data_IF_743776116542
#
_entry.id   IF_743776116542
#
_cell.length_a   1.000
_cell.length_b   1.000
_cell.length_c   1.000
_cell.angle_alpha   90.00
_cell.angle_beta   90.00
_cell.angle_gamma   90.00
#
_symmetry.space_group_name_H-M   'P 1'
#
loop_
_entity.id
_entity.type
_entity.pdbx_description
1 polymer ?
#
# COMPACT_ATOMS: atom_id res chain seq x y z
N UNK A 1 13.37 -27.06 38.36
CA UNK A 1 12.51 -26.48 38.54
C UNK A 1 13.05 -25.22 37.88
N UNK A 2 14.04 -24.79 37.58
CA UNK A 2 14.51 -23.61 36.81
C UNK A 2 14.17 -23.68 35.17
N UNK A 3 14.58 -25.01 34.50
CA UNK A 3 14.38 -25.29 33.35
C UNK A 3 12.55 -25.05 33.02
N UNK A 4 11.49 -25.67 33.91
CA UNK A 4 10.01 -25.91 33.73
C UNK A 4 9.63 -23.72 33.14
N UNK A 5 10.20 -23.33 34.54
CA UNK A 5 9.89 -21.80 34.77
C UNK A 5 10.39 -21.38 33.81
N UNK A 6 11.84 -21.51 32.92
CA UNK A 6 11.83 -21.35 31.16
C UNK A 6 11.18 -21.28 30.75
N UNK A 7 11.12 -22.08 30.30
CA UNK A 7 10.18 -22.59 29.31
C UNK A 7 8.37 -22.43 29.40
N UNK A 8 7.98 -21.99 30.88
CA UNK A 8 6.78 -20.84 30.37
C UNK A 8 6.80 -19.47 30.62
N UNK A 9 8.22 -19.01 30.61
CA UNK A 9 8.48 -17.96 30.61
C UNK A 9 8.70 -17.39 28.82
N UNK A 10 9.33 -18.37 28.01
CA UNK A 10 9.47 -18.07 26.59
C UNK A 10 8.02 -18.81 25.75
N UNK A 11 7.24 -19.42 26.14
CA UNK A 11 5.86 -19.86 25.91
C UNK A 11 5.07 -18.67 26.27
N UNK A 12 4.97 -17.55 27.06
CA UNK A 12 4.26 -16.35 27.80
C UNK A 12 4.77 -15.37 26.50
N UNK A 13 6.45 -15.00 26.12
CA UNK A 13 6.90 -14.11 25.17
C UNK A 13 6.38 -14.66 24.43
N UNK A 14 5.54 -15.62 23.78
CA UNK A 14 5.55 -16.16 22.54
C UNK A 14 4.70 -15.84 22.33
N UNK A 15 3.56 -16.45 23.51
CA UNK A 15 1.69 -16.06 22.91
C UNK A 15 1.66 -14.70 23.03
N UNK A 16 2.20 -13.88 23.81
CA UNK A 16 2.27 -11.86 23.63
C UNK A 16 3.00 -11.49 22.75
N UNK A 17 3.87 -11.92 22.24
CA UNK A 17 4.21 -11.29 20.63
C UNK A 17 3.40 -12.09 19.57
N UNK A 18 2.95 -13.07 19.44
CA UNK A 18 1.83 -13.92 18.72
C UNK A 18 0.55 -12.88 18.61
N UNK A 19 -0.06 -12.28 19.61
CA UNK A 19 -0.97 -11.43 19.83
C UNK A 19 -0.75 -9.62 19.69
N UNK A 20 0.29 -9.93 19.54
CA UNK A 20 1.04 -8.08 19.47
C UNK A 20 1.62 -8.16 18.06
N UNK A 21 2.02 -9.03 16.88
CA UNK A 21 2.14 -9.11 15.48
C UNK A 21 0.73 -8.57 14.58
N UNK A 22 -0.48 -8.75 14.70
CA UNK A 22 -1.28 -8.23 14.53
C UNK A 22 -1.37 -6.70 14.58
N UNK A 23 -1.45 -6.52 16.01
CA UNK A 23 -1.69 -4.80 16.37
C UNK A 23 -0.42 -3.78 16.07
N UNK A 24 0.88 -4.56 15.70
CA UNK A 24 1.48 -3.84 15.15
C UNK A 24 1.34 -3.20 13.46
N UNK A 25 1.00 -4.54 12.54
CA UNK A 25 0.05 -4.04 11.69
C UNK A 25 -0.88 -2.92 11.49
N UNK A 26 -1.54 -3.03 12.31
CA UNK A 26 -2.67 -2.42 12.30
C UNK A 26 -2.27 -0.76 12.88
N UNK A 27 -1.31 -0.32 13.94
CA UNK A 27 -0.93 0.53 14.29
C UNK A 27 0.17 1.10 13.33
N UNK A 28 0.98 0.47 12.66
CA UNK A 28 1.88 0.81 11.49
C UNK A 28 1.22 1.83 10.19
N UNK A 29 0.25 1.52 9.76
CA UNK A 29 -0.94 2.07 8.89
C UNK A 29 -2.06 2.95 10.15
N UNK A 30 -1.95 3.36 11.38
CA UNK A 30 -2.44 4.23 11.83
C UNK A 30 -4.11 4.19 12.22
N UNK A 31 -4.11 2.78 11.73
CA UNK A 31 -5.65 2.08 12.08
C UNK A 31 -5.49 1.19 13.68
N UNK A 32 -7.00 0.22 14.16
CA UNK A 32 -6.40 -0.28 15.20
C UNK A 32 -7.73 -1.87 14.81
N UNK A 33 -7.69 -2.84 15.34
CA UNK A 33 -7.78 -3.86 14.67
C UNK A 33 -9.55 -3.82 15.78
N UNK A 34 -9.78 -2.75 16.54
CA UNK A 34 -10.77 -2.38 17.02
C UNK A 34 -12.03 -1.62 15.91
N UNK A 35 -11.46 -0.98 15.03
CA UNK A 35 -12.30 0.17 13.84
C UNK A 35 -12.13 -0.60 13.02
N UNK A 36 -11.53 -1.47 12.20
CA UNK A 36 -10.68 -1.79 10.99
C UNK A 36 -10.40 -3.49 11.24
N UNK A 37 -10.85 -4.30 10.57
CA UNK A 37 -10.76 -5.42 9.92
C UNK A 37 -10.00 -5.70 8.74
N UNK A 38 -8.45 -6.93 9.46
CA UNK A 38 -7.15 -6.82 8.39
C UNK A 38 -7.64 -7.72 7.20
N UNK A 39 -8.07 -7.67 5.92
CA UNK A 39 -8.27 -8.31 4.60
C UNK A 39 -7.27 -8.97 4.46
N UNK A 40 -6.01 -8.50 4.61
CA UNK A 40 -4.69 -8.82 3.64
C UNK A 40 -3.47 -8.07 4.32
N UNK A 41 -2.65 -8.75 4.47
CA UNK A 41 -1.08 -8.30 5.00
C UNK A 41 0.01 -9.61 3.92
N UNK A 42 0.81 -8.57 3.43
CA UNK A 42 1.95 -9.38 3.06
C UNK A 42 2.76 -9.00 4.22
N UNK A 43 2.81 -8.28 5.20
CA UNK A 43 4.04 -7.84 6.65
C UNK A 43 3.84 -9.21 7.54
N UNK A 44 4.66 -9.42 7.81
CA UNK A 44 4.71 -10.73 8.82
C UNK A 44 4.13 -12.02 8.24
N UNK A 45 4.21 -13.20 9.65
CA UNK A 45 3.94 -14.43 8.63
C UNK A 45 2.14 -14.64 8.84
N UNK A 46 1.52 -13.63 8.51
CA UNK A 46 0.14 -13.50 7.97
C UNK A 46 -0.59 -14.36 7.27
N UNK A 47 -1.32 -14.96 7.12
CA UNK A 47 -1.71 -16.23 6.12
C UNK A 47 -2.89 -15.59 4.91
N UNK A 48 -2.68 -14.14 4.72
CA UNK A 48 -3.36 -13.74 3.93
C UNK A 48 -3.26 -13.09 2.87
N UNK A 49 -2.97 -13.41 1.45
CA UNK A 49 -2.73 -12.03 0.61
C UNK A 49 -3.42 -11.66 -0.39
N UNK A 50 -4.29 -10.69 -0.61
CA UNK A 50 -5.17 -10.12 -1.88
C UNK A 50 -4.06 -9.94 -3.22
N UNK A 51 -4.14 -10.86 -3.95
CA UNK A 51 -3.35 -10.48 -5.24
C UNK A 51 -4.15 -9.72 -5.96
N UNK A 52 -3.66 -8.32 -6.28
CA UNK A 52 -4.80 -7.75 -6.84
C UNK A 52 -4.05 -7.63 -8.43
N UNK A 53 -5.01 -7.89 -9.28
CA UNK A 53 -4.60 -8.45 -10.95
C UNK A 53 -5.84 -8.00 -12.07
N UNK A 54 -5.21 -6.78 -12.17
CA UNK A 54 -6.60 -5.91 -13.50
C UNK A 54 -5.51 -5.43 -14.23
N UNK A 55 -6.36 -5.49 -15.87
CA UNK A 55 -5.66 -5.20 -17.01
C UNK A 55 -4.28 -5.54 -17.64
N UNK A 56 -4.06 -7.06 -16.99
CA UNK A 56 -2.91 -7.24 -16.35
C UNK A 56 -1.78 -6.91 -15.86
N UNK A 57 -1.94 -5.96 -15.38
CA UNK A 57 -1.12 -5.17 -14.12
C UNK A 57 -1.52 -5.77 -12.55
N UNK A 58 -0.45 -6.73 -11.91
CA UNK A 58 -0.62 -7.44 -10.98
C UNK A 58 0.40 -6.73 -9.94
N UNK A 59 -0.27 -6.72 -8.61
CA UNK A 59 0.63 -6.42 -7.33
C UNK A 59 0.16 -7.10 -6.09
N UNK A 60 0.53 -7.07 -4.94
CA UNK A 60 0.05 -7.00 -3.92
C UNK A 60 0.25 -6.25 -3.01
N UNK A 61 -0.50 -5.55 -2.13
CA UNK A 61 -0.58 -4.41 -1.13
C UNK A 61 0.07 -4.87 0.04
N UNK A 62 0.90 -4.36 1.11
CA UNK A 62 1.53 -4.70 2.26
C UNK A 62 0.37 -4.54 3.05
N UNK A 63 -0.63 -3.93 3.08
CA UNK A 63 -2.01 -4.27 4.11
C UNK A 63 -3.27 -4.03 2.78
N UNK A 64 -4.07 -4.17 3.55
CA UNK A 64 -5.50 -3.96 3.57
C UNK A 64 -6.26 -4.15 4.28
N UNK A 65 -7.08 -3.05 4.72
CA UNK A 65 -8.32 -2.62 5.87
C UNK A 65 -9.76 -2.51 5.56
N UNK A 66 -10.73 -3.43 6.14
CA UNK A 66 -11.55 -2.76 6.05
C UNK A 66 -12.55 -2.13 7.32
N UNK A 67 -13.42 -0.53 7.03
CA UNK A 67 -13.38 -0.27 8.22
C UNK A 67 -15.08 -1.27 8.77
N UNK A 68 -14.83 -1.35 9.71
CA UNK A 68 -16.91 -1.60 10.17
C UNK A 68 -16.95 -0.90 10.32
N UNK A 69 -17.12 0.05 11.02
CA UNK A 69 -18.71 1.13 10.74
C UNK A 69 -19.04 1.96 9.76
N UNK A 70 -18.23 1.29 8.59
CA UNK A 70 -18.36 2.27 7.23
C UNK A 70 -18.60 1.41 6.13
N UNK A 71 -18.46 1.68 4.81
CA UNK A 71 -17.95 1.09 3.94
C UNK A 71 -16.83 1.69 3.07
N UNK A 72 -15.38 1.32 3.66
CA UNK A 72 -14.57 2.19 3.54
C UNK A 72 -13.10 1.23 3.52
N UNK A 73 -12.23 1.29 2.42
CA UNK A 73 -11.05 0.50 2.46
C UNK A 73 -9.60 1.28 2.33
N UNK A 74 -9.00 0.92 3.33
CA UNK A 74 -7.88 1.39 3.59
C UNK A 74 -6.88 0.78 3.06
N UNK A 75 -6.13 1.06 1.96
CA UNK A 75 -4.69 0.16 1.28
C UNK A 75 -3.26 0.74 2.13
N UNK A 76 -2.76 -0.37 2.64
CA UNK A 76 -1.67 0.42 3.01
C UNK A 76 -0.15 -0.14 2.45
N UNK A 77 1.03 0.62 2.27
CA UNK A 77 2.33 0.27 1.42
C UNK A 77 3.07 0.63 2.20
N UNK A 78 4.22 -0.11 2.70
CA UNK A 78 5.05 0.37 4.06
C UNK A 78 6.46 0.62 3.29
N UNK A 79 7.43 1.72 3.80
CA UNK A 79 8.70 1.99 3.00
C UNK A 79 9.47 2.23 4.55
N UNK A 80 10.78 1.39 4.24
CA UNK A 80 11.23 1.45 5.36
C UNK A 80 12.49 3.00 5.73
N UNK A 81 12.40 3.77 4.69
CA UNK A 81 13.00 4.73 4.43
C UNK A 81 12.05 5.46 5.24
N UNK A 82 12.33 6.71 5.75
CA UNK A 82 12.00 8.44 6.19
C UNK A 82 11.34 9.00 5.63
N UNK A 83 10.63 9.59 5.83
CA UNK A 83 9.21 10.37 5.01
C UNK A 83 9.84 12.01 4.51
N UNK A 84 10.43 12.19 5.07
CA UNK A 84 11.16 13.66 5.21
C UNK A 84 10.51 14.74 4.23
N UNK A 85 9.01 14.43 4.49
CA UNK A 85 8.31 15.36 3.54
C UNK A 85 8.12 15.19 2.65
N UNK A 86 8.28 14.10 1.61
CA UNK A 86 8.34 14.01 0.30
C UNK A 86 8.27 12.20 -0.16
N UNK A 87 7.19 12.05 -0.82
CA UNK A 87 6.75 10.97 -1.35
C UNK A 87 7.24 10.47 -2.84
N UNK A 88 7.77 9.64 -2.79
CA UNK A 88 8.46 9.35 -3.71
C UNK A 88 7.62 9.08 -4.94
N UNK A 89 7.52 9.54 -6.53
CA UNK A 89 6.76 9.44 -7.62
C UNK A 89 6.05 8.26 -7.74
N UNK A 90 7.32 7.00 -7.68
CA UNK A 90 6.90 5.56 -7.72
C UNK A 90 6.04 4.94 -6.62
N UNK A 91 5.99 5.58 -5.34
CA UNK A 91 5.26 5.04 -4.29
C UNK A 91 3.72 5.45 -4.47
N UNK A 92 3.79 7.05 -5.48
CA UNK A 92 2.20 7.53 -5.50
C UNK A 92 1.71 6.38 -6.54
N UNK A 93 2.66 6.40 -7.42
CA UNK A 93 1.88 5.21 -8.84
C UNK A 93 1.74 3.96 -7.89
N UNK A 94 2.31 3.34 -7.31
CA UNK A 94 1.91 1.80 -6.69
C UNK A 94 0.75 1.99 -5.88
N UNK A 95 0.13 2.94 -5.14
CA UNK A 95 -0.50 2.66 -4.02
C UNK A 95 -1.97 3.18 -4.81
N UNK A 96 -1.67 4.01 -5.81
CA UNK A 96 -2.95 4.01 -6.56
C UNK A 96 -3.78 2.98 -7.38
N UNK A 97 -2.65 2.37 -8.28
CA UNK A 97 -2.42 1.24 -8.39
C UNK A 97 -3.29 0.12 -7.87
N UNK A 98 -3.11 -0.11 -7.04
CA UNK A 98 -3.28 -1.12 -5.97
C UNK A 98 -5.12 -0.05 -5.38
N UNK A 99 -5.21 1.20 -5.04
CA UNK A 99 -6.40 1.69 -4.85
C UNK A 99 -7.56 1.58 -6.23
N UNK A 100 -6.91 1.85 -7.02
CA UNK A 100 -7.96 1.42 -9.08
C UNK A 100 -8.35 0.15 -8.56
N UNK A 101 -7.73 -1.19 -8.04
CA UNK A 101 -7.81 -2.69 -8.63
C UNK A 101 -8.66 -2.97 -7.55
N UNK A 102 -8.37 -1.89 -6.01
CA UNK A 102 -9.57 -2.43 -5.62
C UNK A 102 -11.03 -1.70 -5.27
N UNK A 103 -11.05 -0.67 -5.64
CA UNK A 103 -12.89 0.35 -6.20
C UNK A 103 -12.89 -1.12 -7.40
N UNK A 104 -12.85 -1.68 -8.18
CA UNK A 104 -12.82 -2.62 -9.03
C UNK A 104 -13.42 -3.57 -8.27
N UNK A 105 -12.59 -4.08 -7.05
CA UNK A 105 -13.13 -5.07 -6.29
C UNK A 105 -14.16 -5.19 -5.56
N UNK A 106 -14.40 -4.00 -5.04
CA UNK A 106 -14.96 -3.55 -4.03
C UNK A 106 -15.76 -2.09 -4.40
N UNK A 107 -16.92 -2.09 -5.60
CA UNK A 107 -17.69 -1.21 -6.20
C UNK A 107 -18.35 -0.29 -5.16
N UNK A 108 -18.77 -0.50 -4.20
CA UNK A 108 -19.61 0.11 -3.18
C UNK A 108 -18.89 0.39 -1.65
N UNK A 109 -17.53 0.61 -1.72
CA UNK A 109 -16.57 0.72 -0.68
C UNK A 109 -15.80 2.09 -1.41
N UNK A 110 -15.91 3.27 -0.67
CA UNK A 110 -14.59 4.46 -0.72
C UNK A 110 -13.52 3.61 -0.30
N UNK A 111 -12.56 4.08 -1.26
CA UNK A 111 -11.02 3.29 -1.15
C UNK A 111 -9.69 4.53 -0.56
N UNK A 112 -9.22 4.77 0.47
CA UNK A 112 -8.18 5.70 0.86
C UNK A 112 -6.79 4.74 0.31
N UNK A 113 -5.24 4.89 0.17
CA UNK A 113 -4.34 5.08 0.76
C UNK A 113 -3.81 5.48 2.08
N UNK A 114 -2.53 4.74 3.06
CA UNK A 114 -1.81 5.43 3.44
C UNK A 114 -0.50 4.93 3.09
N UNK A 115 0.76 5.53 3.22
CA UNK A 115 1.77 5.27 2.62
C UNK A 115 2.66 5.48 4.00
N UNK A 116 3.00 4.13 4.59
CA UNK A 116 3.24 4.50 6.04
C UNK A 116 5.18 4.54 5.70
N UNK A 117 5.97 5.87 6.70
CA UNK A 117 7.04 5.31 6.68
C UNK A 117 7.82 5.07 8.02
N UNK A 118 8.95 5.23 8.34
CA UNK A 118 9.90 4.38 9.53
C UNK A 118 9.38 5.38 10.77
N UNK A 119 9.11 7.11 9.75
CA UNK A 119 8.88 8.44 11.08
C UNK A 119 7.62 9.29 10.85
N UNK A 120 6.22 8.73 9.51
CA UNK A 120 5.47 9.28 9.55
C UNK A 120 4.50 8.36 8.36
N UNK A 121 3.40 9.24 8.58
CA UNK A 121 2.54 8.02 7.86
C UNK A 121 1.75 9.30 7.04
N UNK A 122 1.37 8.93 5.76
CA UNK A 122 0.58 9.83 4.53
C UNK A 122 -0.57 9.54 3.90
N UNK A 123 -1.34 10.13 4.33
CA UNK A 123 -2.76 9.66 3.53
C UNK A 123 -3.16 10.00 1.74
N UNK A 124 -3.73 9.21 1.24
CA UNK A 124 -3.72 9.29 0.02
C UNK A 124 -4.93 9.27 -0.87
N UNK A 125 -5.42 10.34 -1.07
CA UNK A 125 -6.84 10.08 -1.77
C UNK A 125 -6.95 9.30 -3.37
N UNK A 126 -7.91 8.95 -3.57
CA UNK A 126 -7.99 7.90 -5.35
C UNK A 126 -7.94 9.59 -6.08
N UNK A 127 -7.33 9.29 -7.34
CA UNK A 127 -7.37 9.83 -8.56
C UNK A 127 -7.31 9.00 -9.76
N UNK A 128 -8.59 9.31 -10.21
CA UNK A 128 -9.26 8.13 -11.21
C UNK A 128 -8.28 9.08 -12.36
N UNK A 129 -7.87 10.15 -12.88
CA UNK A 129 -6.97 10.35 -13.77
C UNK A 129 -5.42 10.02 -13.66
N UNK A 130 -4.79 10.31 -12.75
CA UNK A 130 -3.77 9.01 -13.04
C UNK A 130 -3.73 7.62 -12.69
N UNK A 131 -4.95 6.87 -11.91
CA UNK A 131 -5.12 5.84 -12.35
C UNK A 131 -5.44 5.31 -13.73
N UNK A 132 -5.72 6.01 -14.13
CA UNK A 132 -6.18 5.78 -15.74
C UNK A 132 -4.99 6.18 -17.01
N UNK A 133 -4.26 7.00 -16.54
CA UNK A 133 -3.22 7.26 -17.43
C UNK A 133 -2.09 6.14 -16.99
N UNK A 134 -1.89 5.76 -15.61
CA UNK A 134 -0.96 4.61 -15.35
C UNK A 134 -1.29 3.06 -15.94
N UNK A 135 -2.37 2.46 -16.01
CA UNK A 135 -2.72 1.84 -16.82
C UNK A 135 -2.58 2.27 -18.31
N UNK A 136 -3.06 3.12 -18.65
CA UNK A 136 -2.70 3.09 -20.38
C UNK A 136 -0.85 3.01 -20.68
N UNK A 137 -0.08 3.65 -20.06
CA UNK A 137 1.47 2.75 -19.97
C UNK A 137 1.53 1.61 -20.21
N UNK A 138 0.69 0.23 -19.65
CA UNK A 138 1.11 -1.08 -20.70
C UNK A 138 0.92 -0.99 -21.71
N UNK A 139 0.56 0.11 -22.43
CA UNK A 139 0.66 -0.29 -24.12
C UNK A 139 2.89 -0.24 -24.23
N UNK A 140 2.58 1.44 -23.81
CA UNK A 140 4.03 1.82 -24.04
C UNK A 140 4.80 1.29 -23.33
N UNK A 141 4.70 0.08 -22.17
CA UNK A 141 5.77 -0.85 -21.45
C UNK A 141 6.23 -1.80 -22.23
N UNK A 142 5.12 -2.47 -23.31
CA UNK A 142 5.18 -3.67 -24.18
C UNK A 142 6.17 -3.57 -25.33
N UNK A 143 5.67 -2.24 -26.07
CA UNK A 143 6.57 -1.57 -27.20
C UNK A 143 7.73 -0.97 -26.61
N UNK A 144 8.15 -1.02 -25.06
CA UNK A 144 9.07 -0.30 -24.81
C UNK A 144 10.47 -1.66 -24.77
N UNK A 145 9.63 -3.15 -24.18
CA UNK A 145 10.49 -3.84 -24.44
C UNK A 145 10.77 -4.42 -25.71
N UNK A 146 9.70 -4.61 -26.72
CA UNK A 146 9.94 -5.16 -28.41
C UNK A 146 10.96 -4.10 -28.97
N UNK A 147 10.69 -2.59 -28.69
CA UNK A 147 11.64 -2.14 -29.19
C UNK A 147 13.31 -2.01 -28.69
N UNK A 148 13.48 -2.02 -27.38
CA UNK A 148 14.44 -1.98 -26.62
C UNK A 148 14.98 -0.58 -26.08
N UNK A 149 14.02 0.23 -26.30
CA UNK A 149 14.07 2.05 -26.21
C UNK A 149 12.61 2.25 -25.58
N UNK A 150 12.73 3.45 -24.95
CA UNK A 150 11.06 3.69 -24.55
C UNK A 150 10.48 4.36 -25.54
N UNK A 151 9.69 4.19 -25.84
CA UNK A 151 8.52 4.52 -26.51
C UNK A 151 8.31 6.47 -26.62
N UNK A 152 8.03 7.08 -24.93
CA UNK A 152 8.32 8.41 -24.87
C UNK A 152 9.27 8.61 -23.28
N UNK A 153 10.10 9.03 -24.12
CA UNK A 153 11.30 10.02 -22.72
C UNK A 153 10.80 10.39 -21.53
N UNK A 154 9.69 11.30 -21.84
CA UNK A 154 9.13 12.29 -21.10
C UNK A 154 8.82 11.28 -19.94
N UNK A 155 9.08 11.30 -18.92
CA UNK A 155 8.25 10.63 -17.59
C UNK A 155 6.69 11.12 -17.28
N UNK A 156 5.98 9.88 -16.85
CA UNK A 156 4.56 10.30 -16.83
C UNK A 156 4.27 11.35 -15.99
N UNK A 157 4.51 11.97 -14.53
CA UNK A 157 5.22 13.06 -13.73
C UNK A 157 5.43 14.31 -14.45
N UNK A 158 5.52 14.27 -15.65
CA UNK A 158 6.22 15.40 -16.36
C UNK A 158 4.98 15.86 -17.44
N UNK A 159 4.17 14.63 -17.69
CA UNK A 159 3.29 15.25 -19.02
C UNK A 159 1.66 15.20 -17.96
N UNK A 160 1.13 14.61 -16.96
CA UNK A 160 0.19 14.79 -16.62
C UNK A 160 0.19 15.34 -15.28
N UNK A 161 -0.76 15.89 -14.21
CA UNK A 161 -0.73 16.12 -13.12
C UNK A 161 -0.66 15.54 -11.93
N UNK A 162 0.01 14.85 -11.61
CA UNK A 162 -0.26 13.60 -10.66
C UNK A 162 -0.92 13.57 -9.41
N UNK A 163 -0.26 15.05 -8.80
CA UNK A 163 -1.16 15.44 -7.75
C UNK A 163 -2.41 16.09 -7.69
N UNK A 164 -3.23 15.52 -8.39
CA UNK A 164 -4.62 15.87 -8.72
C UNK A 164 -5.71 16.27 -7.55
N UNK A 165 -5.92 14.52 -7.03
CA UNK A 165 -6.45 14.46 -6.25
C UNK A 165 -5.91 14.85 -4.62
N UNK A 166 -4.85 15.04 -4.69
CA UNK A 166 -3.66 14.92 -3.62
C UNK A 166 -2.89 16.42 -3.20
N UNK A 167 -3.33 17.93 -3.73
CA UNK A 167 -2.72 18.74 -3.58
C UNK A 167 -1.26 19.50 -2.69
N UNK A 168 -1.50 18.66 -1.44
CA UNK A 168 -0.72 19.15 -0.35
C UNK A 168 0.10 17.96 -0.19
N UNK A 169 0.42 16.94 -1.27
CA UNK A 169 1.94 16.45 -1.50
C UNK A 169 2.75 17.06 -1.93
N UNK A 170 3.88 16.43 -1.42
CA UNK A 170 5.53 17.01 -2.04
C UNK A 170 6.12 15.69 -2.75
N UNK A 171 6.17 15.83 -3.98
CA UNK A 171 6.52 14.43 -4.49
C UNK A 171 8.15 15.25 -4.67
N UNK A 172 8.52 13.86 -5.02
CA UNK A 172 10.49 13.52 -5.54
C UNK A 172 10.80 12.54 -6.49
N UNK A 173 10.75 12.84 -7.47
CA UNK A 173 11.64 12.17 -8.95
C UNK A 173 12.57 11.32 -8.51
N UNK A 174 13.46 11.33 -7.25
CA UNK A 174 14.71 10.95 -7.16
C UNK A 174 14.88 9.08 -6.68
N UNK A 175 15.26 8.54 -7.63
CA UNK A 175 15.08 7.25 -7.61
C UNK A 175 16.09 6.51 -5.99
#
# INVERSE_FOLDING_TARGET
MLLIGGLFLLALVFLVWKIMAPAQIYSRFGVSAATHKLLSTDLGKGTGRIKLARHGINGIPDAVFEAKASPHILVGEFKSRKYRDRVKVYELYQIMLYMGHLRDKYPKHKVTGCLAYADGKVSVQFDSDLYSALVALKGEFWETLKNRRPVNTTPLHKRIRVNGANPGLRLSADL
#
